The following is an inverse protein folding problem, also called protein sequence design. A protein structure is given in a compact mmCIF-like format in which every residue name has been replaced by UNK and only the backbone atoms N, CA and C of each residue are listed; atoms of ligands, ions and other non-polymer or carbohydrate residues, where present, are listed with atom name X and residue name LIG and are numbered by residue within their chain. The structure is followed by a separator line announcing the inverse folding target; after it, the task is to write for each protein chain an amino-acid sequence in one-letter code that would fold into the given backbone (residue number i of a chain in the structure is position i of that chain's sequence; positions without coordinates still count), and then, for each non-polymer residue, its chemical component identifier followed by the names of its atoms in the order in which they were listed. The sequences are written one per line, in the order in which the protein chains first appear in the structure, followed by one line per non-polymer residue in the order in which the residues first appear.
data_IF_331468529308
#
_entry.id   IF_331468529308
#
_cell.length_a   1.000
_cell.length_b   1.000
_cell.length_c   1.000
_cell.angle_alpha   90.00
_cell.angle_beta   90.00
_cell.angle_gamma   90.00
#
_symmetry.space_group_name_H-M   'P 1'
#
loop_
_entity.id
_entity.type
_entity.pdbx_description
1 polymer ?
#
# COMPACT_ATOMS: atom_id res chain seq x y z
N UNK A 1 3.87 -10.25 17.56
CA UNK A 1 4.42 -10.52 19.04
C UNK A 1 4.26 -12.17 19.38
N UNK A 2 3.03 -13.15 19.01
CA UNK A 2 2.87 -14.11 18.33
C UNK A 2 3.80 -14.62 17.45
N UNK A 3 4.01 -14.24 17.06
CA UNK A 3 5.04 -15.31 15.71
C UNK A 3 6.75 -15.52 16.88
N UNK A 4 6.96 -14.39 17.72
CA UNK A 4 8.22 -14.82 18.51
C UNK A 4 8.03 -16.00 19.27
N UNK A 5 6.44 -16.25 20.05
CA UNK A 5 6.52 -16.73 20.92
C UNK A 5 6.26 -18.35 20.08
N UNK A 6 6.09 -18.53 19.32
CA UNK A 6 5.43 -20.35 17.97
C UNK A 6 6.67 -20.25 17.69
N UNK A 7 7.74 -19.63 17.40
CA UNK A 7 9.02 -19.59 16.60
C UNK A 7 9.68 -21.04 17.21
N UNK A 8 10.08 -20.99 18.46
CA UNK A 8 10.97 -22.55 18.85
C UNK A 8 10.39 -23.50 18.94
N UNK A 9 8.92 -23.53 19.02
CA UNK A 9 7.78 -24.70 18.52
C UNK A 9 8.02 -25.11 17.28
N UNK A 10 7.57 -24.11 16.44
CA UNK A 10 7.59 -24.25 14.99
C UNK A 10 9.21 -24.78 14.36
N UNK A 11 10.01 -24.18 14.98
CA UNK A 11 11.47 -24.54 15.13
C UNK A 11 11.94 -26.35 14.55
N UNK A 12 11.22 -26.43 16.17
CA UNK A 12 10.95 -28.12 16.15
C UNK A 12 10.43 -28.89 15.27
N UNK A 13 8.80 -28.27 15.49
CA UNK A 13 8.06 -28.69 14.02
C UNK A 13 8.92 -29.56 12.90
N UNK A 14 9.46 -28.25 12.46
CA UNK A 14 10.20 -28.33 10.81
C UNK A 14 10.95 -29.14 10.74
N UNK A 15 11.90 -29.49 12.05
CA UNK A 15 13.12 -30.28 12.44
C UNK A 15 12.57 -31.46 12.13
N UNK A 16 11.73 -31.98 12.82
CA UNK A 16 10.83 -33.26 12.68
C UNK A 16 9.72 -33.29 11.56
N UNK A 17 9.98 -32.42 10.63
CA UNK A 17 8.66 -32.21 9.25
C UNK A 17 7.31 -33.14 9.95
N UNK A 18 6.69 -32.14 11.15
CA UNK A 18 6.19 -32.96 11.30
C UNK A 18 4.71 -31.69 10.45
N UNK A 19 4.56 -31.77 9.14
CA UNK A 19 3.93 -30.60 8.39
C UNK A 19 2.46 -30.58 8.40
N UNK A 20 1.85 -31.67 9.35
CA UNK A 20 0.27 -32.02 9.20
C UNK A 20 -0.11 -30.79 11.04
N UNK A 21 0.71 -30.52 11.76
CA UNK A 21 0.52 -29.64 12.89
C UNK A 21 1.37 -28.26 12.86
N UNK A 22 2.23 -28.05 11.73
CA UNK A 22 2.33 -26.69 11.32
C UNK A 22 1.16 -26.50 10.47
N UNK A 23 1.06 -27.28 9.74
CA UNK A 23 -0.62 -26.41 9.32
C UNK A 23 -2.02 -25.98 9.92
N UNK A 24 -1.78 -27.37 10.80
CA UNK A 24 -3.21 -26.96 12.36
C UNK A 24 -2.91 -25.45 12.55
N UNK A 25 -1.93 -25.22 13.37
CA UNK A 25 -1.12 -24.46 13.96
C UNK A 25 -1.23 -23.35 13.30
N UNK A 26 -0.95 -22.78 12.06
CA UNK A 26 -0.88 -22.06 11.10
C UNK A 26 -2.19 -21.29 10.70
N UNK A 27 -3.39 -22.41 10.79
CA UNK A 27 -4.40 -22.19 10.41
C UNK A 27 -5.17 -20.93 11.04
N UNK A 28 -4.61 -21.03 12.60
CA UNK A 28 -5.62 -20.12 13.44
C UNK A 28 -4.69 -18.97 13.72
N UNK A 29 -3.07 -18.88 13.18
CA UNK A 29 -2.75 -17.41 13.54
C UNK A 29 -2.55 -17.11 12.38
N UNK A 30 -2.81 -15.18 12.92
CA UNK A 30 -3.39 -13.79 12.26
C UNK A 30 -2.52 -13.97 10.99
N UNK A 31 -2.78 -13.82 9.51
CA UNK A 31 -1.67 -13.84 8.10
C UNK A 31 -0.32 -13.00 8.71
N UNK A 32 -0.84 -11.64 9.32
CA UNK A 32 0.46 -10.71 9.55
C UNK A 32 1.37 -11.66 10.23
N UNK A 33 1.32 -12.29 11.73
CA UNK A 33 1.84 -13.08 12.98
C UNK A 33 2.62 -14.13 11.55
N UNK A 34 2.03 -15.10 10.77
CA UNK A 34 2.26 -15.58 9.98
C UNK A 34 3.60 -15.15 8.50
N UNK A 35 3.35 -13.98 8.56
CA UNK A 35 4.11 -12.97 7.66
C UNK A 35 5.40 -13.41 8.49
N UNK A 36 5.47 -12.24 9.19
CA UNK A 36 6.53 -12.28 10.42
C UNK A 36 7.44 -13.58 10.47
N UNK A 37 6.26 -14.58 10.89
CA UNK A 37 7.58 -15.85 10.82
C UNK A 37 8.32 -16.56 9.68
N UNK A 38 7.77 -16.21 8.61
CA UNK A 38 8.31 -16.40 6.90
C UNK A 38 9.43 -15.56 6.76
N UNK A 39 9.34 -14.25 7.41
CA UNK A 39 10.47 -13.26 7.39
C UNK A 39 11.93 -13.82 7.65
N UNK A 40 11.79 -14.52 8.89
CA UNK A 40 13.33 -14.87 9.66
C UNK A 40 13.49 -16.27 8.94
N UNK A 41 12.54 -16.99 7.88
CA UNK A 41 13.07 -18.73 7.51
C UNK A 41 13.71 -18.44 6.48
N UNK A 42 14.98 -19.44 5.94
CA UNK A 42 14.98 -19.42 4.96
C UNK A 42 14.51 -20.14 3.51
N UNK A 43 14.41 -19.58 2.45
CA UNK A 43 13.39 -19.51 1.60
C UNK A 43 13.40 -20.83 0.98
N UNK A 44 13.84 -21.55 1.67
CA UNK A 44 13.47 -23.36 0.58
C UNK A 44 12.49 -23.60 1.97
N UNK A 45 12.72 -23.39 3.45
CA UNK A 45 11.98 -23.89 4.65
C UNK A 45 10.81 -22.87 3.91
N UNK A 46 10.54 -21.36 3.87
CA UNK A 46 9.37 -20.64 3.93
C UNK A 46 8.56 -21.19 2.79
N UNK A 47 9.05 -21.97 1.27
CA UNK A 47 8.21 -21.95 0.03
C UNK A 47 7.38 -23.49 0.84
N UNK A 48 8.06 -23.70 1.87
CA UNK A 48 7.35 -25.64 1.95
C UNK A 48 6.40 -25.10 2.99
N UNK A 49 6.29 -24.07 3.68
CA UNK A 49 5.03 -23.56 5.08
C UNK A 49 4.26 -22.89 4.68
N UNK A 50 4.50 -22.02 3.11
CA UNK A 50 3.65 -21.50 2.23
C UNK A 50 3.21 -22.42 1.59
N UNK A 51 3.20 -23.59 0.97
CA UNK A 51 2.42 -24.58 0.11
C UNK A 51 1.57 -24.75 1.04
N UNK A 52 1.60 -25.06 2.38
CA UNK A 52 0.98 -26.03 3.63
C UNK A 52 -0.68 -24.69 4.02
N UNK A 53 -0.57 -23.32 3.31
CA UNK A 53 -1.67 -22.17 3.18
C UNK A 53 -2.72 -22.27 2.52
N UNK A 54 -3.73 -22.32 2.62
CA UNK A 54 -4.98 -21.87 2.28
C UNK A 54 -5.25 -20.98 1.56
N UNK A 55 -5.14 -21.46 -0.25
CA UNK A 55 -4.61 -20.07 -1.48
C UNK A 55 -5.14 -18.74 -0.70
N UNK A 56 -6.43 -18.29 -0.13
CA UNK A 56 -6.55 -16.84 0.52
C UNK A 56 -5.92 -16.64 1.21
N UNK A 57 -5.29 -17.11 2.78
CA UNK A 57 -4.73 -17.07 3.88
C UNK A 57 -3.23 -16.96 2.67
N UNK A 58 -2.87 -17.90 1.61
CA UNK A 58 -1.25 -17.64 1.49
C UNK A 58 -1.55 -16.11 0.72
N UNK A 59 -1.87 -15.34 0.07
CA UNK A 59 -2.41 -14.25 -0.87
C UNK A 59 -2.16 -12.74 0.93
N UNK A 60 -2.89 -13.66 1.51
CA UNK A 60 -3.44 -12.23 3.07
C UNK A 60 -1.36 -12.67 3.89
N UNK A 61 -1.38 -13.46 4.05
CA UNK A 61 0.32 -13.56 4.11
C UNK A 61 1.19 -12.94 3.29
N UNK A 62 1.23 -13.53 1.99
CA UNK A 62 2.17 -12.44 1.03
C UNK A 62 1.95 -11.09 0.96
N UNK A 63 0.78 -10.39 0.61
CA UNK A 63 0.63 -9.01 0.86
C UNK A 63 1.32 -8.45 1.96
N UNK A 64 1.59 -9.15 3.24
CA UNK A 64 2.13 -8.81 4.67
C UNK A 64 3.97 -9.07 4.64
N UNK A 65 4.00 -9.87 3.53
CA UNK A 65 5.75 -9.85 3.41
C UNK A 65 6.57 -8.79 2.62
N UNK A 66 7.78 -8.33 3.47
CA UNK A 66 8.64 -7.35 2.89
C UNK A 66 8.81 -7.41 1.53
N UNK A 67 9.07 -6.54 0.89
CA UNK A 67 9.15 -6.70 -0.80
C UNK A 67 10.70 -7.45 -1.20
N UNK A 68 11.58 -7.43 -0.27
CA UNK A 68 12.76 -8.37 -0.32
C UNK A 68 12.52 -9.89 -0.19
N UNK A 69 11.19 -10.12 0.86
CA UNK A 69 11.23 -11.59 0.92
C UNK A 69 9.85 -11.82 -0.13
N UNK A 70 9.21 -10.92 -0.62
CA UNK A 70 8.29 -11.26 -1.54
C UNK A 70 9.11 -11.73 -2.88
N UNK A 71 9.97 -10.83 -3.25
CA UNK A 71 11.10 -11.43 -4.31
C UNK A 71 11.48 -12.76 -4.40
N UNK A 72 12.55 -13.05 -3.01
CA UNK A 72 13.14 -14.35 -2.76
C UNK A 72 11.95 -14.99 -2.99
N UNK A 73 10.61 -15.74 -2.48
CA UNK A 73 9.57 -16.35 -2.55
C UNK A 73 9.24 -16.30 -3.98
N UNK A 74 9.21 -15.53 -4.43
CA UNK A 74 8.43 -15.55 -6.18
C UNK A 74 9.74 -16.24 -7.41
N UNK A 75 10.54 -15.96 -7.00
CA UNK A 75 12.03 -16.66 -7.80
C UNK A 75 11.61 -18.54 -7.57
N UNK A 76 11.39 -18.56 -6.33
CA UNK A 76 11.70 -20.26 -5.88
C UNK A 76 10.22 -20.75 -6.32
N UNK A 77 9.15 -19.93 -6.70
CA UNK A 77 7.53 -20.38 -6.18
C UNK A 77 7.84 -21.10 -7.85
N UNK A 78 6.86 -22.28 -7.85
CA UNK A 78 6.19 -22.77 -9.43
C UNK A 78 5.03 -22.13 -9.95
N UNK A 79 5.29 -22.39 -11.24
CA UNK A 79 3.62 -21.53 -11.95
C UNK A 79 2.54 -21.54 -11.66
N UNK A 80 2.41 -22.93 -10.74
CA UNK A 80 1.08 -22.82 -10.28
C UNK A 80 0.98 -22.12 -8.93
N UNK A 81 1.96 -21.96 -7.68
CA UNK A 81 1.78 -21.26 -7.04
C UNK A 81 1.85 -19.47 -7.06
N UNK A 82 2.94 -19.06 -8.34
CA UNK A 82 2.80 -18.08 -8.96
C UNK A 82 0.83 -17.42 -9.17
N UNK A 83 0.55 -18.39 -10.21
CA UNK A 83 -0.76 -17.94 -10.28
C UNK A 83 -1.41 -18.19 -9.12
N UNK A 84 -1.35 -19.19 -7.74
CA UNK A 84 -2.83 -18.83 -7.34
C UNK A 84 -2.26 -17.36 -6.14
N UNK A 85 -1.42 -17.36 -5.63
CA UNK A 85 -0.71 -16.31 -5.03
C UNK A 85 -1.31 -15.12 -6.08
N UNK A 86 -0.78 -14.62 -6.68
CA UNK A 86 -1.79 -13.47 -7.77
C UNK A 86 -3.04 -13.21 -8.45
N UNK A 87 -3.36 -14.30 -8.03
CA UNK A 87 -5.27 -14.40 -8.58
C UNK A 87 -5.80 -14.11 -7.24
N UNK A 88 -5.08 -14.13 -5.97
CA UNK A 88 -6.09 -14.22 -4.97
C UNK A 88 -5.51 -12.64 -4.17
N UNK A 89 -4.48 -11.98 -4.39
CA UNK A 89 -4.02 -10.49 -4.29
C UNK A 89 -5.10 -10.06 -4.82
N UNK A 90 -5.14 -8.70 -3.80
CA UNK A 90 -6.05 -7.65 -4.18
C UNK A 90 -5.08 -6.65 -5.54
N UNK A 91 -5.93 -6.08 -6.38
CA UNK A 91 -5.66 -5.54 -7.45
C UNK A 91 -4.67 -4.52 -7.54
N UNK A 92 -4.42 -3.27 -6.36
CA UNK A 92 -3.47 -2.52 -5.54
C UNK A 92 -2.36 -3.10 -5.08
N UNK A 93 -2.59 -4.36 -3.98
CA UNK A 93 -1.42 -5.22 -3.86
C UNK A 93 -0.64 -5.92 -5.28
N UNK A 94 -1.27 -6.34 -6.20
CA UNK A 94 -0.72 -6.60 -7.63
C UNK A 94 0.18 -5.66 -8.26
N UNK A 95 -0.28 -4.37 -8.24
CA UNK A 95 0.17 -3.35 -8.89
C UNK A 95 1.72 -3.33 -8.03
N UNK A 96 1.55 -2.49 -6.85
CA UNK A 96 2.58 -2.24 -5.86
C UNK A 96 3.56 -3.51 -5.90
N UNK A 97 3.37 -4.58 -6.25
CA UNK A 97 4.66 -5.94 -6.32
C UNK A 97 4.73 -5.40 -7.18
N UNK A 98 4.23 -5.40 -9.04
CA UNK A 98 4.64 -5.19 -10.06
C UNK A 98 5.65 -3.76 -10.26
N UNK A 99 5.78 -3.12 -9.49
CA UNK A 99 6.68 -1.57 -9.49
C UNK A 99 8.11 -2.19 -8.85
N UNK A 100 8.21 -3.35 -8.08
CA UNK A 100 9.42 -3.89 -7.45
C UNK A 100 10.03 -4.57 -7.73
N UNK A 101 9.07 -5.66 -8.92
CA UNK A 101 10.17 -6.87 -9.44
C UNK A 101 10.81 -6.44 -10.33
N UNK A 102 12.18 -7.27 -10.65
CA UNK A 102 12.58 -7.46 -11.21
C UNK A 102 12.30 -7.49 -12.56
N UNK A 103 13.07 -7.04 -13.75
CA UNK A 103 11.85 -7.30 -15.10
C UNK A 103 12.15 -8.29 -15.57
N UNK A 104 13.21 -9.70 -15.56
CA UNK A 104 12.96 -11.06 -15.98
C UNK A 104 11.82 -11.84 -15.38
N UNK A 105 11.56 -11.25 -13.25
CA UNK A 105 10.87 -11.98 -13.19
C UNK A 105 9.35 -11.26 -12.97
N UNK A 106 9.28 -10.19 -13.07
CA UNK A 106 7.92 -9.22 -13.61
C UNK A 106 7.44 -10.08 -15.02
N UNK A 107 8.38 -10.65 -16.15
CA UNK A 107 8.27 -11.63 -17.47
C UNK A 107 7.22 -13.21 -16.98
N UNK A 108 7.96 -13.62 -16.10
CA UNK A 108 7.86 -14.69 -15.56
C UNK A 108 5.97 -14.58 -14.82
N UNK A 109 6.18 -13.60 -13.69
CA UNK A 109 4.65 -13.57 -13.11
C UNK A 109 3.84 -12.96 -13.70
N UNK A 110 3.68 -12.13 -14.86
CA UNK A 110 3.19 -11.77 -15.82
C UNK A 110 2.20 -13.01 -16.86
N UNK A 111 3.77 -14.06 -17.46
CA UNK A 111 2.86 -15.01 -17.72
C UNK A 111 2.17 -16.31 -16.88
N UNK A 112 2.13 -16.37 -15.61
CA UNK A 112 1.44 -16.96 -14.87
C UNK A 112 -0.06 -16.05 -14.33
N UNK A 113 -0.14 -15.44 -15.06
CA UNK A 113 -1.62 -14.33 -14.64
C UNK A 113 -2.66 -14.97 -15.74
N UNK A 114 -3.69 -14.81 -15.27
CA UNK A 114 -4.68 -14.95 -16.28
C UNK A 114 -5.41 -13.62 -17.51
N UNK A 115 -5.47 -13.67 -18.61
CA UNK A 115 -5.59 -12.52 -19.56
C UNK A 115 -6.37 -11.51 -18.82
N UNK A 116 -7.09 -11.61 -18.35
CA UNK A 116 -8.23 -10.66 -17.32
C UNK A 116 -7.59 -9.94 -16.13
N UNK A 117 -6.70 -10.83 -15.40
CA UNK A 117 -5.79 -10.06 -14.55
C UNK A 117 -4.40 -9.09 -15.23
N UNK A 118 -3.57 -9.51 -16.17
CA UNK A 118 -2.65 -8.62 -16.78
C UNK A 118 -3.19 -7.25 -17.32
N UNK A 119 -4.31 -7.64 -18.27
CA UNK A 119 -5.40 -6.07 -18.63
C UNK A 119 -5.15 -5.34 -17.53
N UNK A 120 -5.70 -6.17 -16.26
CA UNK A 120 -5.96 -5.06 -15.01
C UNK A 120 -4.78 -4.24 -14.35
N UNK A 121 -4.13 -5.46 -14.09
CA UNK A 121 -2.79 -4.41 -14.14
C UNK A 121 -1.85 -3.53 -14.78
N UNK A 122 -1.57 -3.94 -16.13
CA UNK A 122 -1.25 -3.42 -16.89
C UNK A 122 -1.92 -1.81 -17.18
N UNK A 123 -3.41 -1.66 -16.74
CA UNK A 123 -4.41 -0.08 -17.13
C UNK A 123 -3.82 0.26 -15.52
N UNK A 124 -3.75 -0.15 -14.54
CA UNK A 124 -3.26 0.19 -13.05
C UNK A 124 -1.89 1.32 -13.48
N UNK A 125 -0.96 -0.02 -13.47
CA UNK A 125 0.54 0.60 -14.26
C UNK A 125 0.42 2.11 -15.12
N UNK A 126 -0.72 1.64 -16.04
CA UNK A 126 -0.50 2.68 -16.76
C UNK A 126 -0.91 4.57 -16.29
N UNK A 127 -1.11 4.49 -14.59
CA UNK A 127 -1.53 5.77 -14.23
C UNK A 127 0.09 6.07 -14.05
N UNK A 128 0.44 7.51 -13.66
CA UNK A 128 1.97 8.21 -13.28
C UNK A 128 2.22 6.94 -11.24
N UNK A 129 3.10 6.77 -11.22
CA UNK A 129 3.46 6.64 -10.17
C UNK A 129 3.14 8.08 -8.77
N UNK A 130 2.99 7.39 -7.66
CA UNK A 130 2.71 8.30 -7.01
C UNK A 130 1.01 8.51 -6.98
N UNK A 131 0.45 8.42 -7.81
CA UNK A 131 -1.10 8.59 -8.11
C UNK A 131 -1.91 7.58 -7.35
N UNK A 132 -2.75 8.03 -7.00
CA UNK A 132 -4.33 7.89 -6.27
C UNK A 132 -4.69 6.75 -7.86
N UNK A 133 -4.47 6.81 -8.86
CA UNK A 133 -4.77 5.81 -9.95
C UNK A 133 -4.32 4.32 -9.55
N UNK A 134 -3.16 4.37 -8.79
CA UNK A 134 -1.45 3.34 -8.69
C UNK A 134 -1.85 2.85 -7.55
N UNK A 135 -2.73 3.86 -6.04
CA UNK A 135 -3.38 2.87 -5.08
C UNK A 135 -5.02 2.61 -5.22
N UNK A 136 -5.34 2.45 -6.01
CA UNK A 136 -6.80 2.41 -5.87
C UNK A 136 -7.30 0.46 -6.33
N UNK A 137 -8.10 -0.02 -5.73
CA UNK A 137 -8.79 -1.13 -5.79
C UNK A 137 -9.86 -0.96 -6.87
N UNK A 138 -9.61 -2.42 -7.83
CA UNK A 138 -11.06 -2.09 -8.52
C UNK A 138 -12.28 -2.97 -8.21
N UNK A 139 -11.75 -3.57 -7.08
CA UNK A 139 -13.22 -4.29 -6.36
C UNK A 139 -13.93 -3.41 -5.24
N UNK A 140 -15.05 -3.13 -6.04
CA UNK A 140 -16.25 -2.42 -5.15
C UNK A 140 -17.41 -2.68 -5.73
N UNK A 141 -18.58 -1.91 -4.95
CA UNK A 141 -19.84 -2.38 -5.28
C UNK A 141 -20.55 -1.14 -5.60
N UNK A 142 -20.63 -1.04 -6.95
CA UNK A 142 -22.09 0.20 -7.51
C UNK A 142 -23.42 -0.17 -7.59
N UNK A 143 -24.23 0.45 -7.11
CA UNK A 143 -25.68 0.42 -7.61
C UNK A 143 -26.08 1.53 -8.44
N UNK A 144 -27.72 1.37 -9.18
CA UNK A 144 -27.80 2.30 -10.05
C UNK A 144 -29.26 2.88 -9.03
N UNK A 145 -29.64 4.12 -9.70
CA UNK A 145 -30.14 5.53 -8.59
C UNK A 145 -32.13 4.50 -9.00
N UNK A 146 -32.44 4.09 -9.79
CA UNK A 146 -33.81 3.65 -10.52
C UNK A 146 -33.71 1.96 -9.69
N UNK A 147 -32.96 1.18 -9.08
CA UNK A 147 -32.85 0.04 -8.51
C UNK A 147 -33.48 0.75 -6.72
N UNK A 148 -34.67 -0.38 -6.50
CA UNK A 148 -35.28 -0.42 -4.84
C UNK A 148 -34.00 -0.82 -3.72
N UNK A 149 -34.06 -0.68 -2.78
CA UNK A 149 -33.22 -0.88 -1.55
C UNK A 149 -33.66 -2.52 -1.68
N UNK A 150 -34.37 -2.86 -2.06
CA UNK A 150 -34.23 -5.05 -2.16
C UNK A 150 -33.21 -5.24 -3.09
N UNK A 151 -33.51 -5.03 -4.47
CA UNK A 151 -32.63 -5.12 -5.53
C UNK A 151 -31.20 -4.40 -5.37
N UNK A 152 -30.83 -3.77 -4.20
CA UNK A 152 -29.76 -2.96 -4.58
C UNK A 152 -28.96 -4.16 -2.93
N UNK A 153 -29.58 -4.54 -2.20
CA UNK A 153 -28.93 -5.90 -1.70
C UNK A 153 -28.87 -7.10 -2.28
N UNK A 154 -29.74 -7.12 -2.49
CA UNK A 154 -29.26 -8.79 -3.73
C UNK A 154 -28.32 -8.28 -4.74
N UNK A 155 -27.89 -7.35 -5.41
CA UNK A 155 -27.12 -6.92 -6.07
C UNK A 155 -25.76 -7.12 -5.12
N UNK A 156 -25.84 -6.45 -3.83
CA UNK A 156 -24.42 -6.31 -2.79
C UNK A 156 -24.03 -7.93 -2.06
N UNK A 157 -25.19 -8.82 -2.32
CA UNK A 157 -25.12 -10.06 -1.65
C UNK A 157 -24.03 -10.78 -2.67
N UNK A 158 -24.42 -10.66 -3.98
CA UNK A 158 -23.71 -11.21 -4.78
C UNK A 158 -22.27 -10.83 -5.45
N UNK A 159 -22.07 -9.52 -5.24
CA UNK A 159 -21.31 -9.09 -5.53
C UNK A 159 -19.89 -8.86 -4.34
N UNK A 160 -20.53 -8.25 -3.23
CA UNK A 160 -19.96 -7.67 -2.21
C UNK A 160 -18.97 -8.75 -1.99
N UNK A 161 -19.14 -10.01 -2.07
CA UNK A 161 -18.31 -10.83 -1.39
C UNK A 161 -16.40 -10.54 -2.18
N UNK A 162 -16.05 -10.25 -3.10
CA UNK A 162 -14.85 -9.97 -3.32
C UNK A 162 -14.89 -8.36 -3.53
N UNK A 163 -15.79 -7.78 -3.16
CA UNK A 163 -15.85 -6.19 -2.87
C UNK A 163 -14.81 -5.91 -1.47
N UNK A 164 -13.81 -4.82 -1.85
CA UNK A 164 -12.93 -4.21 -0.51
C UNK A 164 -13.55 -4.22 0.50
N UNK A 165 -14.62 -3.47 0.04
CA UNK A 165 -15.73 -2.85 1.34
C UNK A 165 -16.99 -2.60 0.71
N UNK A 166 -17.65 -3.11 1.75
CA UNK A 166 -19.68 -3.04 1.55
C UNK A 166 -19.85 -1.75 2.53
N UNK A 167 -18.96 -1.09 3.33
CA UNK A 167 -19.15 -0.08 4.17
C UNK A 167 -19.65 1.13 3.83
N UNK A 168 -19.15 1.32 2.64
CA UNK A 168 -19.63 2.36 0.92
C UNK A 168 -20.68 1.89 0.01
N UNK A 169 -21.37 2.34 -0.26
CA UNK A 169 -21.60 1.68 -1.89
C UNK A 169 -21.78 2.70 -2.77
N UNK A 170 -21.58 2.67 -3.69
CA UNK A 170 -21.53 3.61 -4.79
C UNK A 170 -22.51 4.17 -6.07
N UNK A 171 -23.19 5.14 -6.20
CA UNK A 171 -24.15 5.17 -6.94
C UNK A 171 -23.76 5.86 -8.31
N UNK A 172 -24.33 5.20 -9.16
CA UNK A 172 -23.62 5.50 -10.68
C UNK A 172 -24.68 5.53 -11.45
N UNK A 173 -24.55 6.52 -12.68
CA UNK A 173 -25.63 6.59 -13.69
C UNK A 173 -25.59 5.66 -14.62
N UNK A 174 -26.41 6.10 -16.00
CA UNK A 174 -26.82 4.69 -17.07
C UNK A 174 -25.01 4.91 -18.02
N UNK A 175 -23.99 6.21 -17.63
CA UNK A 175 -22.63 6.20 -18.20
C UNK A 175 -21.51 5.53 -17.15
N UNK A 176 -22.11 5.12 -16.22
CA UNK A 176 -21.24 4.80 -14.83
C UNK A 176 -20.07 6.03 -14.27
N UNK A 177 -20.96 6.91 -14.77
CA UNK A 177 -20.62 8.40 -14.01
C UNK A 177 -20.84 8.55 -12.41
N UNK A 178 -19.84 8.55 -11.66
CA UNK A 178 -20.21 8.53 -10.11
C UNK A 178 -21.74 10.00 -9.52
N UNK A 179 -22.66 9.87 -8.84
CA UNK A 179 -23.47 10.10 -8.42
C UNK A 179 -23.86 10.45 -7.46
N UNK A 180 -23.08 9.47 -6.20
CA UNK A 180 -23.51 9.37 -4.89
C UNK A 180 -22.78 8.83 -4.78
N UNK A 181 -22.29 8.90 -3.06
CA UNK A 181 -22.06 7.44 -2.15
C UNK A 181 -23.46 6.93 -1.13
N UNK A 182 -23.15 6.15 -0.88
CA UNK A 182 -24.45 5.69 0.09
C UNK A 182 -23.63 5.34 1.27
N UNK A 183 -23.96 5.53 2.66
CA UNK A 183 -23.02 4.18 3.52
C UNK A 183 -24.38 2.79 3.43
N UNK A 184 -23.67 1.88 4.09
CA UNK A 184 -24.43 0.61 4.21
C UNK A 184 -25.74 0.64 5.10
N UNK A 185 -25.84 1.60 5.89
CA UNK A 185 -26.48 1.89 7.26
C UNK A 185 -27.43 2.61 6.72
N UNK A 186 -27.25 3.18 6.10
CA UNK A 186 -28.85 4.25 5.16
C UNK A 186 -29.21 3.38 4.40
N UNK A 187 -28.92 2.28 3.98
CA UNK A 187 -29.54 1.46 2.93
C UNK A 187 -30.43 0.72 3.98
N UNK A 188 -29.51 0.17 5.33
CA UNK A 188 -30.37 -1.40 5.87
C UNK A 188 -31.43 -0.41 6.53
N UNK A 189 -31.43 0.74 6.87
CA UNK A 189 -32.65 1.61 7.88
C UNK A 189 -33.73 1.74 6.77
N UNK A 190 -34.02 1.75 5.37
CA UNK A 190 -34.90 2.38 4.46
C UNK A 190 -35.50 1.23 4.24
N UNK A 191 -37.05 1.37 4.07
CA UNK A 191 -37.85 0.23 3.53
C UNK A 191 -37.45 -0.32 2.25
N UNK A 192 -38.00 -1.50 1.89
CA UNK A 192 -37.81 -2.44 0.71
C UNK A 192 -37.60 -2.16 -0.44
N UNK A 193 -38.58 -1.52 -0.61
CA UNK A 193 -39.46 -0.97 -2.02
C UNK A 193 -39.24 0.67 -2.21
N UNK A 194 -38.25 1.17 -1.05
CA UNK A 194 -37.83 2.75 -1.45
C UNK A 194 -36.20 2.64 -2.38
N UNK A 195 -36.81 3.91 -3.36
CA UNK A 195 -35.80 3.99 -4.91
C UNK A 195 -34.67 4.79 -4.22
N UNK A 196 -33.38 3.88 -4.54
CA UNK A 196 -31.96 4.69 -4.41
C UNK A 196 -32.00 6.20 -4.45
N UNK A 197 -32.89 6.74 -5.82
CA UNK A 197 -32.87 7.95 -5.99
C UNK A 197 -33.63 9.02 -4.76
N UNK A 198 -34.11 8.49 -3.82
CA UNK A 198 -35.33 9.05 -2.68
C UNK A 198 -34.36 9.11 -1.72
N UNK A 199 -33.05 8.51 -1.30
CA UNK A 199 -32.51 8.34 -0.10
C UNK A 199 -30.84 9.00 -0.72
N UNK A 200 -30.45 8.90 -2.20
CA UNK A 200 -29.96 10.10 -2.27
C UNK A 200 -29.55 11.65 -1.69
N UNK A 201 -28.66 12.36 -1.50
CA UNK A 201 -28.18 13.54 -1.08
C UNK A 201 -27.49 14.48 -2.50
N UNK A 202 -27.14 12.98 -3.20
CA UNK A 202 -26.44 13.99 -4.58
C UNK A 202 -24.89 14.56 -4.17
N UNK A 203 -24.51 14.40 -2.74
CA UNK A 203 -23.24 14.78 -2.68
C UNK A 203 -22.22 14.01 -1.97
N UNK A 204 -20.85 13.89 -3.15
CA UNK A 204 -20.01 12.98 -2.69
C UNK A 204 -18.78 13.50 -2.85
N UNK A 205 -17.53 13.18 -2.06
CA UNK A 205 -16.25 13.22 -2.48
C UNK A 205 -15.56 12.24 -2.87
N UNK A 206 -15.01 13.11 -4.57
CA UNK A 206 -14.29 11.72 -5.03
C UNK A 206 -12.62 12.02 -5.09
N UNK A 207 -12.03 11.57 -5.69
CA UNK A 207 -10.73 11.61 -5.98
C UNK A 207 -10.55 11.32 -7.31
N UNK A 208 -9.33 12.10 -8.20
CA UNK A 208 -8.83 11.71 -9.67
C UNK A 208 -7.94 10.52 -9.68
N UNK A 209 -8.21 9.65 -10.43
CA UNK A 209 -7.11 8.96 -10.77
C UNK A 209 -5.53 9.53 -11.16
N UNK A 210 -5.58 10.66 -11.32
CA UNK A 210 -4.23 11.63 -11.65
C UNK A 210 -3.89 12.21 -10.39
N UNK A 211 -4.49 12.30 -9.25
CA UNK A 211 -4.06 13.23 -8.20
C UNK A 211 -3.33 12.19 -7.33
N UNK A 212 -2.38 13.02 -6.75
CA UNK A 212 -1.03 12.73 -6.14
C UNK A 212 -1.97 12.00 -4.63
N UNK A 213 -1.00 10.87 -4.36
CA UNK A 213 -1.49 9.57 -3.42
C UNK A 213 -1.65 10.48 -1.51
N UNK A 214 -0.85 11.58 -1.59
CA UNK A 214 -0.94 12.46 -0.43
C UNK A 214 -2.10 12.97 -0.40
N UNK A 215 -3.13 13.71 -1.49
CA UNK A 215 -4.38 14.19 -1.97
C UNK A 215 -5.19 13.38 -1.51
N UNK A 216 -5.41 11.80 -1.52
CA UNK A 216 -6.03 10.74 -0.78
C UNK A 216 -5.95 10.50 1.00
N UNK A 217 -4.58 10.78 1.24
CA UNK A 217 -4.41 11.15 3.09
C UNK A 217 -5.26 12.43 3.46
N UNK A 218 -5.04 13.19 2.74
CA UNK A 218 -5.70 14.30 2.69
C UNK A 218 -7.12 14.27 3.46
N UNK A 219 -7.53 13.69 2.05
CA UNK A 219 -9.11 13.49 1.97
C UNK A 219 -10.10 12.78 3.19
N UNK A 220 -9.10 11.85 2.81
CA UNK A 220 -9.92 10.71 4.20
C UNK A 220 -9.93 11.45 5.04
N UNK A 221 -8.66 11.41 5.86
CA UNK A 221 -8.80 12.71 6.92
C UNK A 221 -9.44 13.77 7.24
N UNK A 222 -9.72 14.98 6.17
CA UNK A 222 -10.50 15.58 6.43
C UNK A 222 -12.25 15.53 6.41
N UNK A 223 -12.63 14.19 5.71
CA UNK A 223 -13.79 13.81 5.45
C UNK A 223 -14.47 12.86 6.39
N UNK A 224 -13.48 12.41 7.16
CA UNK A 224 -13.71 11.06 8.30
C UNK A 224 -14.25 10.11 7.51
N UNK A 225 -13.66 9.62 5.98
CA UNK A 225 -14.33 8.67 5.30
C UNK A 225 -13.23 7.89 5.54
N UNK A 226 -13.71 6.27 5.64
CA UNK A 226 -13.25 4.97 5.46
C UNK A 226 -12.78 4.79 4.11
N UNK A 227 -13.34 4.82 3.05
CA UNK A 227 -13.01 4.89 1.65
C UNK A 227 -13.95 6.01 1.06
N UNK A 228 -12.70 5.92 -0.02
CA UNK A 228 -13.25 6.91 -1.07
C UNK A 228 -13.08 6.85 -2.53
N UNK A 229 -14.20 7.08 -3.21
CA UNK A 229 -13.94 6.95 -4.91
C UNK A 229 -13.24 7.45 -5.42
N UNK A 230 -12.96 6.90 -6.38
CA UNK A 230 -11.64 7.35 -7.44
C UNK A 230 -12.30 7.15 -8.79
N UNK A 231 -12.57 8.61 -9.54
CA UNK A 231 -12.87 9.30 -10.85
C UNK A 231 -11.63 9.19 -12.05
N UNK A 232 -12.06 8.83 -13.08
CA UNK A 232 -11.20 9.48 -14.20
C UNK A 232 -11.55 11.13 -14.68
N UNK A 233 -11.15 11.27 -15.45
CA UNK A 233 -11.60 13.08 -16.32
C UNK A 233 -12.51 13.28 -16.73
N UNK A 234 -13.65 12.17 -17.09
CA UNK A 234 -14.79 12.53 -17.49
C UNK A 234 -16.01 11.98 -16.19
N UNK A 235 -15.25 11.56 -14.99
CA UNK A 235 -15.83 11.55 -14.09
C UNK A 235 -16.94 9.98 -14.02
N UNK A 236 -16.24 9.12 -14.67
CA UNK A 236 -16.24 7.93 -14.44
C UNK A 236 -15.91 6.88 -13.18
N UNK A 237 -16.55 6.25 -12.69
CA UNK A 237 -16.09 5.45 -11.66
C UNK A 237 -14.88 4.34 -12.08
N UNK A 238 -13.83 4.54 -11.48
CA UNK A 238 -13.07 3.81 -12.18
C UNK A 238 -12.09 2.86 -10.56
N UNK A 239 -12.46 3.21 -9.52
CA UNK A 239 -11.89 2.48 -7.99
C UNK A 239 -12.04 2.81 -7.27
N UNK A 240 -11.27 2.83 -6.03
CA UNK A 240 -11.84 3.13 -4.67
C UNK A 240 -10.40 3.06 -4.27
N UNK A 241 -10.41 3.94 -3.07
CA UNK A 241 -9.36 4.10 -2.42
C UNK A 241 -9.46 3.64 -1.12
N UNK A 242 -8.94 3.04 0.25
CA UNK A 242 -9.79 2.38 1.14
C UNK A 242 -8.83 3.43 2.26
N UNK A 243 -9.18 2.85 3.88
CA UNK A 243 -8.32 3.92 4.81
C UNK A 243 -6.94 3.10 5.29
N UNK A 244 -6.88 1.82 4.96
CA UNK A 244 -5.98 0.62 5.31
C UNK A 244 -4.62 1.21 4.15
N UNK A 245 -4.81 1.33 3.05
CA UNK A 245 -3.98 1.32 2.07
C UNK A 245 -3.40 3.02 2.33
N UNK A 246 -4.29 4.04 2.44
CA UNK A 246 -3.66 5.50 3.29
C UNK A 246 -2.85 5.18 4.06
N UNK A 247 -3.12 4.66 4.56
CA UNK A 247 -2.33 4.77 6.08
C UNK A 247 -0.61 4.44 6.16
N UNK A 248 -0.46 3.23 5.16
CA UNK A 248 0.62 2.45 4.63
C UNK A 248 1.21 4.01 3.86
N UNK A 249 0.74 4.85 3.08
CA UNK A 249 1.03 5.54 2.29
C UNK A 249 1.60 6.75 3.36
N UNK A 250 0.67 7.08 4.12
CA UNK A 250 0.92 8.31 5.18
C UNK A 250 1.77 8.16 6.45
N UNK A 251 2.49 6.91 6.42
CA UNK A 251 3.77 6.51 7.02
C UNK A 251 4.92 6.45 6.42
N UNK A 252 4.67 6.05 4.76
CA UNK A 252 5.84 6.17 3.42
C UNK A 252 6.05 8.05 3.31
N UNK A 253 5.26 8.74 3.08
CA UNK A 253 5.68 10.40 3.15
C UNK A 253 6.27 10.90 4.22
N UNK A 254 5.41 10.52 5.53
CA UNK A 254 5.82 11.06 7.03
C UNK A 254 7.27 10.62 6.81
N UNK A 255 7.83 9.57 6.63
CA UNK A 255 9.51 8.87 6.88
C UNK A 255 10.06 9.56 5.46
N UNK A 256 9.58 9.33 4.20
CA UNK A 256 10.46 10.80 3.16
C UNK A 256 10.71 12.18 3.52
N UNK A 257 9.80 13.15 3.97
CA UNK A 257 9.81 14.28 4.63
C UNK A 257 10.74 14.00 5.89
N UNK A 258 10.94 13.06 6.61
CA UNK A 258 11.96 13.15 8.06
C UNK A 258 13.21 13.36 7.30
N UNK A 259 13.06 12.29 6.14
CA UNK A 259 14.85 11.95 5.12
C UNK A 259 14.99 13.24 4.60
N UNK A 260 14.49 14.16 3.83
CA UNK A 260 14.54 15.34 2.89
C UNK A 260 14.77 16.05 4.35
N UNK A 261 14.21 16.58 5.73
CA UNK A 261 14.51 17.30 6.52
C UNK A 261 15.58 17.13 7.30
N UNK A 262 15.99 15.76 7.07
CA UNK A 262 17.44 15.49 7.56
C UNK A 262 18.48 15.48 6.66
N UNK A 263 18.44 16.40 5.18
CA UNK A 263 19.19 16.43 4.06
C UNK A 263 19.46 15.22 3.72
N UNK A 264 18.98 14.17 3.86
CA UNK A 264 18.88 12.76 2.82
C UNK A 264 17.71 13.23 2.00
N UNK A 265 18.36 11.93 0.62
CA UNK A 265 17.08 11.76 -0.50
C UNK A 265 16.42 10.54 0.33
N UNK A 266 15.42 10.26 -0.26
CA UNK A 266 14.36 9.39 0.14
C UNK A 266 15.73 7.72 0.21
N UNK A 267 14.83 7.16 0.87
CA UNK A 267 15.55 5.71 1.24
C UNK A 267 14.42 4.68 0.76
N UNK A 268 14.73 3.69 -0.43
CA UNK A 268 13.68 2.98 -0.57
C UNK A 268 13.53 1.97 0.15
N UNK A 269 14.64 1.53 1.13
CA UNK A 269 14.42 0.34 2.11
C UNK A 269 14.45 1.03 3.45
N UNK A 270 13.80 0.41 4.40
CA UNK A 270 14.31 0.50 5.99
C UNK A 270 16.01 0.80 6.27
N UNK A 271 16.20 1.37 7.87
CA UNK A 271 17.00 2.11 7.37
C UNK A 271 18.23 0.87 8.16
N UNK A 272 17.64 -0.30 8.72
CA UNK A 272 18.28 -0.97 9.06
C UNK A 272 18.70 -2.30 8.00
N UNK A 273 17.94 -1.91 6.82
CA UNK A 273 17.94 -2.85 5.76
C UNK A 273 19.13 -2.16 4.42
N UNK A 274 19.36 -0.88 4.68
CA UNK A 274 19.83 -0.12 3.85
C UNK A 274 21.62 -0.56 3.93
N UNK A 275 22.33 -0.46 2.98
CA UNK A 275 23.92 -0.84 2.53
C UNK A 275 24.21 0.50 3.19
N UNK A 276 25.33 0.67 3.86
CA UNK A 276 26.33 1.84 4.66
C UNK A 276 26.77 2.37 3.34
N UNK A 277 27.13 1.98 2.07
CA UNK A 277 27.42 2.60 0.68
C UNK A 277 26.27 3.47 -0.01
N UNK A 278 25.25 2.62 0.12
CA UNK A 278 24.12 3.67 -0.39
C UNK A 278 23.72 4.74 0.82
N UNK A 279 23.58 4.46 1.39
CA UNK A 279 23.33 5.45 2.80
C UNK A 279 24.54 6.66 2.58
N UNK A 280 25.70 6.45 2.59
CA UNK A 280 26.80 6.84 2.07
C UNK A 280 26.39 8.10 0.92
N UNK A 281 26.20 7.20 0.14
CA UNK A 281 25.83 8.05 -0.97
C UNK A 281 24.81 8.85 -1.51
N UNK A 282 23.89 8.66 -1.01
CA UNK A 282 22.61 9.52 -0.45
C UNK A 282 22.56 10.93 0.40
N UNK A 283 24.02 10.77 1.35
CA UNK A 283 23.91 12.04 1.75
C UNK A 283 25.35 12.67 1.75
N UNK A 284 26.32 11.92 0.43
CA UNK A 284 27.42 12.93 0.30
C UNK A 284 27.12 13.92 -0.27
N UNK A 285 25.98 14.03 -1.61
CA UNK A 285 26.02 15.48 -2.18
C UNK A 285 25.09 16.63 -1.29
N UNK A 286 24.64 16.31 0.17
CA UNK A 286 24.28 17.61 1.31
C UNK A 286 25.27 17.80 1.99
N UNK A 287 25.99 16.76 2.25
CA UNK A 287 27.54 17.25 2.96
C UNK A 287 28.49 17.57 2.22
N UNK A 288 28.73 17.57 0.97
CA UNK A 288 29.76 18.34 0.15
C UNK A 288 28.79 20.17 -0.08
N UNK A 289 27.75 20.20 0.43
CA UNK A 289 26.94 21.21 -0.24
C UNK A 289 27.52 22.08 1.19
N UNK A 290 27.00 21.34 2.67
CA UNK A 290 27.45 21.72 3.83
C UNK A 290 28.73 21.94 3.69
N UNK A 291 29.81 21.55 3.50
CA UNK A 291 31.48 21.38 3.57
C UNK A 291 31.83 22.91 2.97
N UNK A 292 31.14 23.00 1.86
CA UNK A 292 31.65 24.11 0.77
C UNK A 292 30.71 25.66 1.24
N UNK A 293 29.79 25.54 1.94
CA UNK A 293 29.25 27.01 2.90
C UNK A 293 30.17 26.81 3.91
N UNK A 294 30.25 26.03 4.67
CA UNK A 294 31.61 25.84 5.81
C UNK A 294 32.89 26.77 5.34
N UNK A 295 33.36 26.03 4.38
CA UNK A 295 35.01 26.63 3.46
C UNK A 295 34.43 28.58 3.48
N UNK A 296 33.36 28.54 2.76
CA UNK A 296 33.13 30.01 2.33
C UNK A 296 32.57 30.70 3.83
N UNK A 297 32.14 30.38 4.82
CA UNK A 297 31.76 31.09 5.99
C UNK A 297 32.86 31.32 6.58
N UNK A 298 33.99 30.18 6.62
CA UNK A 298 35.46 30.49 7.51
C UNK A 298 36.56 31.29 6.15
N UNK A 299 36.39 32.05 5.09
CA UNK A 299 37.33 32.54 4.12
C UNK A 299 36.37 34.09 4.92
N UNK A 300 35.25 33.79 4.63
CA UNK A 300 34.65 35.36 5.16
C UNK A 300 35.07 35.91 6.53
N UNK A 301 35.18 35.18 7.20
CA UNK A 301 35.36 35.21 8.81
C UNK A 301 36.58 35.93 8.67
N UNK A 302 37.92 35.06 8.33
CA UNK A 302 39.21 35.42 8.13
C UNK A 302 39.22 36.45 8.27
N UNK A 303 38.92 36.96 6.62
CA UNK A 303 38.52 38.59 5.93
C UNK A 303 38.21 39.57 7.02
N UNK A 304 37.89 39.14 8.19
CA UNK A 304 37.13 40.41 8.83
C UNK A 304 37.69 40.07 10.27
N UNK A 305 38.71 39.12 10.14
CA UNK A 305 39.50 38.60 11.33
C UNK A 305 39.64 40.15 12.81
N UNK A 306 40.33 41.17 12.32
CA UNK A 306 41.04 42.53 12.90
C UNK A 306 39.46 43.32 13.28
N UNK A 307 38.33 43.10 12.60
CA UNK A 307 37.00 43.70 12.89
C UNK A 307 36.53 42.83 13.93
N UNK A 308 36.59 41.84 13.90
CA UNK A 308 35.59 40.93 14.93
C UNK A 308 36.54 40.76 16.50
N UNK A 309 37.82 40.78 16.35
CA UNK A 309 39.21 40.97 17.51
C UNK A 309 38.78 42.03 18.28
N UNK A 310 37.95 43.59 17.53
CA UNK A 310 38.13 44.85 18.06
C UNK A 310 36.47 44.96 18.63
N UNK A 311 36.06 43.99 17.98
CA UNK A 311 34.20 43.36 18.07
C UNK A 311 34.42 42.75 19.70
N UNK A 312 35.39 41.98 20.26
CA UNK A 312 35.29 41.43 21.30
C UNK A 312 35.93 41.62 22.29
N UNK A 313 36.99 42.86 22.14
CA UNK A 313 37.50 43.82 23.00
C UNK A 313 36.47 44.77 23.45
N UNK A 314 35.64 45.26 22.46
CA UNK A 314 34.73 46.22 22.96
C UNK A 314 33.43 45.48 23.76
N UNK A 315 33.13 44.26 23.64
CA UNK A 315 31.83 43.59 24.23
C UNK A 315 32.34 43.34 26.04
N UNK A 316 34.25 43.19 26.12
CA UNK A 316 34.75 42.76 26.88
C UNK A 316 34.39 43.84 28.22
N UNK A 317 34.46 45.48 27.70
CA UNK A 317 34.26 46.69 28.62
C UNK A 317 33.16 47.19 28.19
N UNK A 318 31.88 46.06 28.14
CA UNK A 318 30.57 46.69 28.52
C UNK A 318 29.88 45.83 29.47
#
# INVERSE_FOLDING_TARGET
MIAHLLKPELDELIENKEWVTIKEVLEDVPAVDVSELLEELEPEVAVVIFRLLKKSKAADVFSYLSSAKGVELLEVFSRQQLSDVMSNLEPDERVALFEELPGDLTQKVLNSLAPDDVAQVRRLLGYPAESVGRLMTTNYVRIKQHWTVAKSFEHIRRFGRTAETVNVIYVTDKNEKLIDDLRLNQLILAEPDTLISDIMDNTFVALSAFDDQEEAVWMLSKYDRIALPVVDSGGILVGIVTVDDILDVAVEETTEDMHLMAGMSALDKSYTETNIGEMVQKRVGWLILLFLGQMFTVTAMASYEDTLAMAAILALFI
#
